data_IF_441407451747
#
_entry.id   IF_441407451747
#
_cell.length_a   1.000
_cell.length_b   1.000
_cell.length_c   1.000
_cell.angle_alpha   90.00
_cell.angle_beta   90.00
_cell.angle_gamma   90.00
#
_symmetry.space_group_name_H-M   'P 1'
#
loop_
_entity.id
_entity.type
_entity.pdbx_description
1 polymer ?
#
# COMPACT_ATOMS: atom_id res chain seq x y z
N UNK A 1 16.50 -54.25 -52.33
CA UNK A 1 15.74 -53.58 -50.82
C UNK A 1 15.27 -52.29 -51.43
N UNK A 2 13.71 -52.70 -51.73
CA UNK A 2 12.35 -51.29 -52.33
C UNK A 2 12.89 -50.63 -51.26
N UNK A 3 13.13 -48.97 -51.00
CA UNK A 3 13.04 -48.08 -50.43
C UNK A 3 11.40 -47.88 -50.78
N UNK A 4 10.92 -48.31 -49.76
CA UNK A 4 9.36 -48.05 -49.42
C UNK A 4 9.57 -46.24 -49.59
N UNK A 5 9.32 -45.73 -50.76
CA UNK A 5 8.88 -44.11 -50.67
C UNK A 5 7.75 -43.82 -49.69
N UNK A 6 8.10 -42.88 -48.81
CA UNK A 6 6.98 -42.72 -47.67
C UNK A 6 5.96 -41.61 -48.80
N UNK A 7 4.62 -41.87 -48.86
CA UNK A 7 3.84 -41.12 -49.92
C UNK A 7 4.03 -40.09 -48.86
N UNK A 8 4.21 -39.11 -49.03
CA UNK A 8 3.99 -37.51 -48.63
C UNK A 8 2.51 -37.40 -48.96
N UNK A 9 1.61 -36.70 -48.11
CA UNK A 9 0.50 -35.66 -48.69
C UNK A 9 0.72 -34.82 -49.41
N UNK A 10 0.57 -34.74 -50.94
CA UNK A 10 0.65 -33.49 -51.23
C UNK A 10 -0.64 -32.73 -50.65
N UNK A 11 -0.65 -30.99 -50.00
CA UNK A 11 -1.68 -30.42 -49.83
C UNK A 11 -1.09 -28.79 -50.00
N UNK A 12 -2.54 -28.06 -50.50
CA UNK A 12 -1.97 -26.80 -51.18
C UNK A 12 -1.97 -25.79 -49.51
N UNK A 13 -1.36 -24.85 -49.30
CA UNK A 13 -1.68 -23.80 -47.94
C UNK A 13 -3.20 -23.59 -47.93
N UNK A 14 -3.75 -23.12 -49.15
CA UNK A 14 -5.85 -23.02 -48.85
C UNK A 14 -6.56 -24.19 -47.94
N UNK A 15 -5.47 -24.70 -48.26
CA UNK A 15 -6.43 -26.64 -47.98
C UNK A 15 -6.03 -26.58 -46.65
N UNK A 16 -4.18 -26.14 -46.59
CA UNK A 16 -3.98 -26.41 -44.65
C UNK A 16 -5.04 -25.48 -44.07
N UNK A 17 -5.13 -24.24 -44.37
CA UNK A 17 -5.81 -23.16 -43.85
C UNK A 17 -7.07 -23.78 -43.82
N UNK A 18 -7.37 -23.70 -44.57
CA UNK A 18 -9.31 -24.51 -44.97
C UNK A 18 -9.53 -25.63 -43.12
N UNK A 19 -8.77 -26.38 -43.30
CA UNK A 19 -8.18 -27.79 -42.41
C UNK A 19 -8.26 -27.04 -40.78
N UNK A 20 -7.47 -26.09 -40.57
CA UNK A 20 -7.04 -25.24 -39.63
C UNK A 20 -8.50 -24.56 -39.06
N UNK A 21 -9.10 -23.91 -40.07
CA UNK A 21 -10.21 -23.07 -39.62
C UNK A 21 -11.31 -23.79 -39.03
N UNK A 22 -11.36 -25.35 -39.87
CA UNK A 22 -12.45 -26.08 -39.34
C UNK A 22 -12.19 -26.77 -38.27
N UNK A 23 -11.29 -27.20 -38.07
CA UNK A 23 -10.61 -27.40 -36.89
C UNK A 23 -10.72 -26.70 -35.55
N UNK A 24 -10.50 -25.08 -35.72
CA UNK A 24 -10.93 -24.29 -35.03
C UNK A 24 -12.37 -24.10 -34.56
N UNK A 25 -12.86 -23.89 -35.56
CA UNK A 25 -14.46 -23.77 -35.55
C UNK A 25 -15.18 -25.01 -34.49
N UNK A 26 -15.09 -25.99 -34.90
CA UNK A 26 -15.50 -27.30 -34.06
C UNK A 26 -15.03 -27.19 -32.68
N UNK A 27 -13.67 -27.25 -32.51
CA UNK A 27 -13.55 -26.45 -31.39
C UNK A 27 -14.25 -26.03 -30.44
N UNK A 28 -14.04 -24.46 -30.93
CA UNK A 28 -14.77 -23.59 -30.47
C UNK A 28 -16.13 -23.60 -30.49
N UNK A 29 -16.91 -24.52 -31.22
CA UNK A 29 -18.35 -24.55 -31.28
C UNK A 29 -18.56 -25.55 -29.90
N UNK A 30 -17.52 -26.67 -29.73
CA UNK A 30 -17.56 -27.51 -28.63
C UNK A 30 -17.45 -26.84 -27.19
N UNK A 31 -15.78 -25.93 -27.25
CA UNK A 31 -15.83 -25.67 -25.84
C UNK A 31 -17.52 -24.29 -25.71
N UNK A 32 -17.98 -23.52 -26.48
CA UNK A 32 -19.18 -22.79 -26.26
C UNK A 32 -20.33 -23.66 -25.67
N UNK A 33 -19.91 -25.11 -26.21
CA UNK A 33 -21.21 -25.52 -25.38
C UNK A 33 -21.23 -26.02 -24.12
N UNK A 34 -19.77 -26.32 -23.86
CA UNK A 34 -19.40 -26.86 -22.79
C UNK A 34 -18.88 -25.54 -21.41
N UNK A 35 -18.35 -24.89 -21.70
CA UNK A 35 -18.08 -23.70 -20.80
C UNK A 35 -18.85 -22.60 -20.59
N UNK A 36 -19.46 -21.61 -19.28
CA UNK A 36 -20.61 -21.25 -19.33
C UNK A 36 -20.43 -19.67 -20.47
N UNK A 37 -21.27 -19.35 -20.84
CA UNK A 37 -21.41 -18.34 -21.91
C UNK A 37 -20.71 -16.86 -21.18
N UNK A 38 -20.47 -16.32 -21.59
CA UNK A 38 -19.68 -14.80 -21.68
C UNK A 38 -21.04 -14.06 -20.88
N UNK A 39 -21.55 -14.47 -19.84
CA UNK A 39 -22.05 -13.27 -18.86
C UNK A 39 -21.04 -12.35 -17.75
N UNK A 40 -19.45 -12.73 -17.87
CA UNK A 40 -18.40 -12.09 -17.68
C UNK A 40 -17.24 -12.33 -18.16
N UNK A 41 -16.78 -11.18 -18.58
CA UNK A 41 -15.93 -11.19 -19.74
C UNK A 41 -14.46 -10.96 -19.08
N UNK A 42 -13.84 -11.75 -18.21
CA UNK A 42 -13.28 -11.86 -17.50
C UNK A 42 -12.85 -13.72 -16.98
N UNK A 43 -13.64 -14.79 -17.53
CA UNK A 43 -13.15 -16.12 -17.38
C UNK A 43 -11.65 -16.24 -17.74
N UNK A 44 -11.16 -16.60 -16.26
CA UNK A 44 -9.89 -16.70 -16.32
C UNK A 44 -9.50 -18.74 -17.59
N UNK A 45 -10.60 -19.31 -16.74
CA UNK A 45 -10.32 -20.69 -16.76
C UNK A 45 -10.83 -20.82 -18.71
N UNK A 46 -11.76 -20.11 -19.13
CA UNK A 46 -12.25 -20.36 -20.56
C UNK A 46 -10.90 -19.84 -21.24
N UNK A 47 -10.71 -18.46 -21.04
CA UNK A 47 -9.09 -18.67 -21.56
C UNK A 47 -8.26 -19.16 -21.87
N UNK A 48 -7.97 -19.98 -20.86
CA UNK A 48 -6.62 -20.90 -20.63
C UNK A 48 -6.93 -22.07 -21.19
N UNK A 49 -8.03 -22.59 -21.53
CA UNK A 49 -8.81 -23.71 -22.61
C UNK A 49 -8.65 -23.52 -23.93
N UNK A 50 -8.87 -21.75 -23.98
CA UNK A 50 -8.80 -21.31 -25.22
C UNK A 50 -7.51 -21.29 -26.18
N UNK A 51 -6.25 -21.16 -25.12
CA UNK A 51 -4.97 -20.93 -25.19
C UNK A 51 -4.50 -22.32 -25.35
N UNK A 52 -4.75 -23.05 -24.29
CA UNK A 52 -4.24 -24.40 -24.58
C UNK A 52 -4.91 -25.25 -25.80
N UNK A 53 -5.89 -25.11 -26.17
CA UNK A 53 -6.71 -25.90 -27.77
C UNK A 53 -5.91 -25.68 -28.74
N UNK A 54 -5.43 -23.89 -28.77
CA UNK A 54 -4.85 -23.15 -29.82
C UNK A 54 -3.35 -23.75 -29.77
N UNK A 55 -2.54 -23.80 -28.89
CA UNK A 55 -1.28 -24.43 -28.67
C UNK A 55 -1.58 -26.08 -28.84
N UNK A 56 -2.28 -26.51 -28.88
CA UNK A 56 -3.09 -27.97 -29.26
C UNK A 56 -3.05 -28.33 -30.80
N UNK A 57 -3.83 -27.37 -31.35
CA UNK A 57 -4.02 -27.41 -32.68
C UNK A 57 -2.66 -27.51 -33.58
N UNK A 58 -2.48 -26.44 -32.93
CA UNK A 58 -0.64 -26.09 -33.80
C UNK A 58 0.97 -27.33 -33.70
N UNK A 59 0.58 -27.58 -32.65
CA UNK A 59 1.40 -28.93 -31.97
C UNK A 59 0.63 -30.05 -33.38
N UNK A 60 -0.47 -30.10 -33.18
CA UNK A 60 -1.10 -31.13 -33.84
C UNK A 60 -0.60 -31.40 -35.51
N UNK A 61 -1.16 -30.32 -36.44
CA UNK A 61 -0.95 -29.84 -37.22
C UNK A 61 1.26 -29.74 -37.55
N UNK A 62 1.80 -29.06 -36.79
CA UNK A 62 3.19 -29.42 -36.90
C UNK A 62 3.79 -30.90 -36.88
N UNK A 63 3.50 -32.05 -36.16
CA UNK A 63 3.24 -32.95 -35.90
C UNK A 63 2.56 -33.25 -37.43
N UNK A 64 1.72 -33.40 -37.60
CA UNK A 64 1.19 -33.81 -39.34
C UNK A 64 2.27 -33.32 -39.97
N UNK A 65 2.32 -31.78 -40.32
CA UNK A 65 3.03 -31.65 -41.57
C UNK A 65 4.73 -32.27 -42.18
N UNK A 66 5.28 -33.01 -40.48
CA UNK A 66 6.30 -34.40 -41.20
C UNK A 66 6.07 -35.33 -42.42
N UNK A 67 4.64 -35.35 -42.34
CA UNK A 67 3.74 -36.28 -42.99
C UNK A 67 2.99 -35.57 -44.74
N UNK A 68 3.19 -34.52 -44.48
CA UNK A 68 2.57 -33.32 -45.42
C UNK A 68 3.75 -33.01 -46.93
N UNK A 69 3.77 -32.52 -47.71
CA UNK A 69 4.24 -31.88 -48.40
C UNK A 69 3.30 -30.45 -49.45
N UNK A 70 3.79 -29.30 -49.06
CA UNK A 70 3.19 -27.91 -49.48
C UNK A 70 3.13 -27.39 -50.96
N UNK A 71 2.08 -28.07 -52.14
CA UNK A 71 2.66 -27.77 -53.23
C UNK A 71 2.96 -26.45 -54.04
N UNK A 72 1.75 -25.50 -53.20
CA UNK A 72 1.76 -24.19 -53.76
C UNK A 72 2.21 -23.20 -52.49
N UNK A 73 3.48 -23.91 -51.74
CA UNK A 73 4.60 -22.81 -50.80
C UNK A 73 5.07 -21.77 -51.94
N UNK A 74 4.65 -20.92 -52.31
CA UNK A 74 5.22 -19.71 -53.36
C UNK A 74 6.45 -19.75 -52.75
N UNK A 75 8.13 -19.41 -53.10
CA UNK A 75 9.25 -19.31 -52.89
C UNK A 75 9.73 -18.36 -51.83
N UNK A 76 9.45 -17.96 -50.83
CA UNK A 76 9.71 -17.45 -49.85
C UNK A 76 10.27 -17.56 -48.54
N UNK A 77 10.68 -19.21 -48.71
CA UNK A 77 11.11 -20.09 -47.85
C UNK A 77 10.67 -20.00 -46.64
N UNK A 78 9.04 -20.18 -46.29
CA UNK A 78 8.36 -20.01 -45.40
C UNK A 78 7.60 -21.50 -44.54
N UNK A 79 8.51 -21.88 -43.49
CA UNK A 79 7.90 -23.26 -43.03
C UNK A 79 6.22 -23.18 -42.51
N UNK A 80 5.85 -24.24 -43.53
CA UNK A 80 4.19 -24.95 -42.64
C UNK A 80 4.00 -24.26 -40.87
N UNK A 81 4.88 -24.45 -40.28
CA UNK A 81 4.68 -23.58 -39.42
C UNK A 81 4.54 -22.18 -39.23
N UNK A 82 5.25 -21.54 -40.11
CA UNK A 82 4.63 -19.77 -40.48
C UNK A 82 3.34 -19.97 -41.18
N UNK A 83 3.05 -20.36 -41.75
CA UNK A 83 1.97 -20.09 -42.62
C UNK A 83 0.79 -20.66 -41.75
N UNK A 84 0.89 -21.29 -40.91
CA UNK A 84 -0.30 -21.96 -39.65
C UNK A 84 0.17 -20.82 -38.50
N UNK A 85 1.11 -20.04 -38.14
CA UNK A 85 0.79 -18.82 -37.37
C UNK A 85 0.11 -17.52 -38.30
N UNK A 86 0.41 -17.56 -39.52
CA UNK A 86 -0.01 -16.34 -39.69
C UNK A 86 -1.64 -17.06 -39.43
N UNK A 87 -1.96 -18.10 -39.79
CA UNK A 87 -3.80 -18.44 -39.91
C UNK A 87 -4.16 -18.08 -37.95
N UNK A 88 -3.08 -17.96 -37.39
CA UNK A 88 -3.53 -17.80 -36.16
C UNK A 88 -3.55 -16.73 -35.00
N UNK A 89 -2.72 -15.75 -35.92
CA UNK A 89 -2.89 -14.14 -35.77
C UNK A 89 -3.91 -13.73 -35.60
N UNK A 90 -4.94 -14.35 -37.02
CA UNK A 90 -6.43 -13.75 -37.05
C UNK A 90 -7.34 -14.01 -35.55
N UNK A 91 -7.16 -15.25 -34.57
CA UNK A 91 -7.80 -15.83 -33.67
C UNK A 91 -7.18 -15.58 -32.49
N UNK A 92 -6.05 -14.63 -32.59
CA UNK A 92 -5.43 -14.45 -31.06
C UNK A 92 -5.36 -12.62 -30.89
N UNK A 93 -5.71 -12.31 -29.66
CA UNK A 93 -5.69 -11.34 -29.23
C UNK A 93 -4.52 -10.29 -29.44
N UNK A 94 -5.06 -9.41 -30.02
CA UNK A 94 -3.55 -8.28 -30.91
C UNK A 94 -3.01 -8.00 -29.39
N UNK A 95 -1.13 -7.56 -29.53
CA UNK A 95 -0.88 -6.73 -28.33
C UNK A 95 -0.93 -5.65 -27.89
N UNK A 96 -1.94 -5.44 -27.01
CA UNK A 96 -2.30 -4.08 -26.22
C UNK A 96 -1.09 -3.39 -26.00
N UNK A 97 -0.52 -2.27 -26.74
CA UNK A 97 0.69 -1.41 -26.58
C UNK A 97 0.50 -0.61 -24.83
N UNK A 98 -0.77 -0.44 -25.26
CA UNK A 98 -1.13 0.47 -23.88
C UNK A 98 -1.48 0.15 -22.70
N UNK A 99 -1.90 -1.30 -22.55
CA UNK A 99 -2.10 -2.16 -21.44
C UNK A 99 -0.88 -2.72 -20.93
N UNK A 100 0.17 -3.21 -21.60
CA UNK A 100 1.43 -3.21 -21.61
C UNK A 100 2.52 -2.04 -20.93
N UNK A 101 2.15 -0.88 -21.05
CA UNK A 101 2.59 0.41 -20.61
C UNK A 101 1.86 0.27 -19.15
N UNK A 102 0.40 -0.25 -19.13
CA UNK A 102 -0.19 0.31 -17.77
C UNK A 102 0.81 -0.55 -17.10
N UNK A 103 0.76 -1.85 -16.95
CA UNK A 103 1.75 -2.89 -16.37
C UNK A 103 2.82 -2.57 -15.90
N UNK A 104 3.58 -1.87 -16.79
CA UNK A 104 5.08 -1.26 -16.46
C UNK A 104 5.26 -0.10 -15.63
N UNK A 105 4.07 0.44 -15.53
CA UNK A 105 4.02 1.89 -15.01
C UNK A 105 3.74 1.17 -13.67
N UNK A 106 3.00 -0.12 -13.10
CA UNK A 106 2.31 -0.82 -12.30
C UNK A 106 3.33 -0.89 -11.84
N UNK A 107 4.24 -1.72 -12.46
CA UNK A 107 5.60 -2.35 -11.70
C UNK A 107 6.34 -1.73 -11.20
N UNK A 108 7.26 -0.70 -11.89
CA UNK A 108 7.79 0.54 -11.33
C UNK A 108 7.22 1.58 -10.12
N UNK A 109 5.80 1.57 -10.00
CA UNK A 109 5.58 1.89 -9.15
C UNK A 109 5.47 1.04 -7.57
N UNK A 110 4.92 -0.24 -7.99
CA UNK A 110 5.20 -1.21 -6.69
C UNK A 110 6.58 -1.05 -6.33
N UNK A 111 7.70 -1.59 -7.12
CA UNK A 111 8.82 -1.39 -6.98
C UNK A 111 9.48 -0.22 -5.90
N UNK A 112 9.04 1.15 -6.34
CA UNK A 112 9.16 2.22 -5.74
C UNK A 112 8.62 2.48 -4.31
N UNK A 113 7.81 1.74 -4.51
CA UNK A 113 6.61 1.83 -2.82
C UNK A 113 7.76 1.15 -2.10
N UNK A 114 7.83 -0.51 -2.57
CA UNK A 114 8.69 -1.54 -1.81
C UNK A 114 9.61 -1.16 -1.14
N UNK A 115 10.78 -0.39 -1.99
CA UNK A 115 12.12 0.48 -1.50
C UNK A 115 12.04 1.61 -0.53
N UNK A 116 10.66 1.83 -0.39
CA UNK A 116 10.46 3.16 0.05
C UNK A 116 10.19 2.74 1.71
N UNK A 117 9.07 1.59 1.49
CA UNK A 117 8.76 0.68 2.90
C UNK A 117 9.60 0.38 3.31
N UNK A 118 11.10 -0.49 2.25
CA UNK A 118 12.11 -1.28 3.30
C UNK A 118 12.86 -0.19 3.47
N UNK A 119 13.15 1.23 3.17
CA UNK A 119 14.23 2.10 3.68
C UNK A 119 13.27 2.85 4.93
N UNK A 120 11.66 3.01 5.31
CA UNK A 120 11.30 3.34 6.25
C UNK A 120 11.31 2.86 7.29
N UNK A 121 11.35 1.08 7.06
CA UNK A 121 11.39 -0.24 8.26
C UNK A 121 12.60 -0.26 8.69
N UNK A 122 13.63 0.37 7.90
CA UNK A 122 15.16 0.39 8.29
C UNK A 122 15.37 1.43 9.03
N UNK A 123 14.85 2.24 9.02
CA UNK A 123 15.50 4.25 9.33
C UNK A 123 14.62 4.42 9.95
N UNK A 124 13.26 4.49 10.22
CA UNK A 124 12.04 4.80 10.85
C UNK A 124 12.51 4.39 12.70
N UNK A 125 12.57 3.30 12.57
CA UNK A 125 12.63 3.30 14.49
C UNK A 125 14.20 3.86 15.02
N UNK A 126 15.21 3.97 14.03
CA UNK A 126 16.33 4.88 14.48
C UNK A 126 15.71 6.43 14.65
N UNK A 127 15.34 6.93 13.68
CA UNK A 127 14.82 8.36 13.68
C UNK A 127 14.18 8.39 14.69
N UNK A 128 12.82 7.79 15.12
CA UNK A 128 11.66 7.86 16.31
C UNK A 128 12.48 7.50 17.10
N UNK A 129 13.55 7.06 17.52
CA UNK A 129 14.22 6.96 18.89
C UNK A 129 15.24 8.11 19.06
N UNK A 130 15.92 9.11 18.30
CA UNK A 130 16.48 9.56 17.96
C UNK A 130 15.56 11.07 18.71
N UNK A 131 14.55 11.31 18.02
CA UNK A 131 13.85 12.32 18.16
C UNK A 131 13.34 12.26 20.12
N UNK A 132 12.93 11.01 19.96
CA UNK A 132 12.41 11.38 21.69
C UNK A 132 13.90 11.16 22.58
N UNK A 133 15.02 10.42 22.42
CA UNK A 133 16.20 10.60 22.82
C UNK A 133 16.83 12.14 23.17
N UNK A 134 16.70 12.69 22.84
CA UNK A 134 16.82 14.40 22.13
C UNK A 134 15.37 15.02 22.90
N UNK A 135 14.56 15.02 22.76
CA UNK A 135 13.41 15.66 23.25
C UNK A 135 13.42 14.84 25.36
N UNK A 136 13.74 13.99 25.20
CA UNK A 136 14.32 13.21 26.92
C UNK A 136 15.17 14.40 27.40
N UNK A 137 16.41 14.24 26.93
CA UNK A 137 17.66 14.89 27.28
C UNK A 137 17.25 16.60 27.42
N UNK A 138 17.07 17.45 26.31
CA UNK A 138 16.23 18.51 26.77
C UNK A 138 15.60 18.69 27.96
N UNK A 139 14.43 17.72 28.12
CA UNK A 139 13.45 18.17 29.53
C UNK A 139 14.48 17.83 30.68
N UNK A 140 15.46 16.82 30.36
CA UNK A 140 16.42 16.23 32.19
C UNK A 140 17.24 18.03 32.26
N UNK A 141 17.98 18.56 31.16
CA UNK A 141 18.44 19.66 30.74
C UNK A 141 17.79 20.44 31.57
N UNK A 142 16.61 20.72 31.45
CA UNK A 142 15.73 22.41 32.22
C UNK A 142 15.37 21.28 33.56
N UNK A 143 15.30 20.27 34.07
CA UNK A 143 14.54 19.86 35.17
C UNK A 143 16.15 19.73 35.97
N UNK A 144 17.58 19.59 35.25
CA UNK A 144 18.67 20.20 36.42
C UNK A 144 18.84 21.34 36.89
N UNK A 145 18.81 22.63 35.59
CA UNK A 145 18.79 23.94 35.58
C UNK A 145 17.79 24.19 36.93
N UNK A 146 16.33 23.73 36.74
CA UNK A 146 14.94 24.29 37.74
C UNK A 146 15.75 23.60 39.11
N UNK A 147 16.65 22.44 39.60
CA UNK A 147 17.46 21.91 40.33
C UNK A 147 18.01 22.75 41.30
N UNK A 148 19.04 23.16 40.46
CA UNK A 148 20.44 23.85 40.43
C UNK A 148 19.91 25.57 41.06
N UNK A 149 18.83 26.06 40.62
CA UNK A 149 18.13 27.54 40.65
C UNK A 149 17.63 27.10 42.35
N UNK A 150 16.78 25.77 42.83
CA UNK A 150 16.17 25.85 43.77
C UNK A 150 17.32 25.55 44.96
N UNK A 151 18.39 24.74 44.67
CA UNK A 151 19.40 24.49 46.00
C UNK A 151 20.30 25.91 46.03
N UNK A 152 20.43 26.76 44.72
CA UNK A 152 21.10 27.58 45.42
C UNK A 152 20.16 28.72 46.38
N UNK A 153 19.21 28.96 46.13
CA UNK A 153 17.83 29.66 46.91
C UNK A 153 18.15 29.00 48.20
N UNK A 154 18.08 27.51 48.68
CA UNK A 154 18.06 27.38 49.75
C UNK A 154 19.57 27.51 50.23
N UNK A 155 20.68 27.44 49.72
CA UNK A 155 22.08 27.31 50.08
C UNK A 155 21.62 28.98 50.57
N UNK A 156 21.16 29.87 49.98
CA UNK A 156 21.15 31.41 50.51
C UNK A 156 19.96 31.34 51.29
N UNK A 157 19.11 30.81 51.71
CA UNK A 157 18.05 30.75 52.62
C UNK A 157 18.79 30.07 54.22
N UNK A 158 19.61 29.13 54.05
CA UNK A 158 20.43 28.71 55.07
C UNK A 158 21.68 29.61 55.40
N UNK A 159 21.98 30.09 54.12
CA UNK A 159 23.06 31.36 54.30
C UNK A 159 22.49 32.46 55.59
N UNK A 160 21.47 33.22 54.77
CA UNK A 160 20.70 33.98 55.63
C UNK A 160 20.15 33.94 57.27
N UNK A 161 19.62 32.44 57.15
CA UNK A 161 19.11 32.23 59.23
C UNK A 161 20.59 31.98 60.04
N UNK A 162 21.28 31.64 59.45
CA UNK A 162 22.65 31.68 59.98
C UNK A 162 23.37 33.15 60.62
N UNK A 163 22.98 33.87 59.82
CA UNK A 163 23.21 35.15 59.88
C UNK A 163 22.39 35.99 60.79
N UNK A 164 20.90 35.48 60.82
CA UNK A 164 20.04 35.95 61.46
C UNK A 164 19.94 35.58 62.94
N UNK A 165 21.11 34.08 63.06
CA UNK A 165 20.64 33.50 64.40
C UNK A 165 21.72 34.43 65.29
N UNK A 166 22.03 35.13 65.66
CA UNK A 166 23.19 35.87 66.71
C UNK A 166 22.37 36.96 67.31
N UNK A 167 21.26 37.48 66.82
CA UNK A 167 20.42 38.95 67.52
C UNK A 167 19.10 38.82 67.12
N UNK A 168 18.69 38.53 68.12
CA UNK A 168 16.62 38.75 68.11
C UNK A 168 16.42 37.57 69.71
N UNK A 169 16.79 38.19 70.49
CA UNK A 169 15.88 39.30 71.87
C UNK A 169 14.34 39.17 71.10
N UNK A 170 13.70 38.84 72.30
CA UNK A 170 12.14 38.56 72.27
C UNK A 170 11.15 39.94 71.62
N UNK A 171 10.85 39.48 70.48
CA UNK A 171 9.52 40.52 69.53
C UNK A 171 8.62 39.13 69.03
N UNK A 172 7.30 38.90 69.10
CA UNK A 172 6.15 38.34 68.37
C UNK A 172 6.18 39.23 66.90
N UNK A 173 6.15 38.24 65.90
CA UNK A 173 6.56 39.29 64.71
C UNK A 173 4.88 39.24 64.40
N UNK A 174 3.96 40.16 64.06
CA UNK A 174 2.81 40.55 63.55
C UNK A 174 2.42 39.49 62.50
N UNK A 175 1.41 38.70 62.96
CA UNK A 175 1.01 37.48 62.15
C UNK A 175 -0.06 38.31 60.76
N UNK A 176 0.81 38.41 59.69
CA UNK A 176 0.70 39.09 58.28
C UNK A 176 -0.58 38.98 57.82
N UNK A 177 -2.04 39.38 58.57
CA UNK A 177 -2.92 39.58 58.25
C UNK A 177 -3.78 40.07 57.02
N UNK A 178 -2.87 40.57 56.05
CA UNK A 178 -3.11 41.64 54.77
C UNK A 178 -2.48 40.63 53.85
N UNK A 179 -1.62 39.44 53.89
CA UNK A 179 -1.44 38.55 52.88
C UNK A 179 -2.28 37.59 52.83
N UNK A 180 -2.96 37.23 54.10
CA UNK A 180 -4.11 36.14 54.43
C UNK A 180 -5.04 36.50 53.84
N UNK A 181 -5.54 38.05 53.88
CA UNK A 181 -6.39 38.78 53.36
C UNK A 181 -6.79 38.67 51.96
N UNK A 182 -5.50 38.80 51.22
CA UNK A 182 -5.22 38.79 49.92
C UNK A 182 -5.18 37.55 49.14
N UNK A 183 -4.73 36.62 49.98
CA UNK A 183 -5.13 34.92 49.56
C UNK A 183 -6.11 34.57 49.34
N UNK A 184 -7.14 34.86 49.96
CA UNK A 184 -8.65 34.75 50.43
C UNK A 184 -9.41 35.46 49.36
N UNK A 185 -9.30 36.50 49.23
CA UNK A 185 -9.63 37.45 48.03
C UNK A 185 -9.38 36.69 46.50
N UNK A 186 -8.31 36.26 46.85
CA UNK A 186 -7.64 35.71 45.26
C UNK A 186 -8.28 34.38 45.12
N UNK A 187 -8.34 33.42 45.77
CA UNK A 187 -9.24 32.39 45.97
C UNK A 187 -10.36 32.38 45.79
N UNK A 188 -11.44 33.13 46.03
CA UNK A 188 -12.71 33.97 46.23
C UNK A 188 -13.10 34.07 44.02
N UNK A 189 -11.96 35.30 43.95
CA UNK A 189 -11.72 35.70 42.49
C UNK A 189 -11.88 34.24 41.32
N UNK A 190 -10.86 33.38 41.49
CA UNK A 190 -10.73 31.95 41.01
C UNK A 190 -12.23 31.24 41.46
N UNK A 191 -12.34 31.06 42.39
CA UNK A 191 -13.91 30.20 42.29
C UNK A 191 -15.29 30.99 41.46
N UNK A 192 -14.92 32.21 41.54
CA UNK A 192 -16.06 33.41 40.68
C UNK A 192 -15.59 33.22 39.30
N UNK A 193 -14.72 33.10 38.78
CA UNK A 193 -14.12 32.89 37.28
C UNK A 193 -14.58 31.62 36.87
N UNK A 194 -14.17 30.31 37.65
CA UNK A 194 -14.68 28.71 37.56
C UNK A 194 -16.18 28.70 37.42
N UNK A 195 -17.10 29.31 38.23
CA UNK A 195 -18.25 29.65 38.40
C UNK A 195 -19.00 30.09 36.90
N UNK A 196 -18.34 31.12 36.50
CA UNK A 196 -18.69 31.29 35.07
C UNK A 196 -18.18 30.34 33.88
N UNK A 197 -16.70 29.86 34.11
CA UNK A 197 -16.44 28.84 32.94
C UNK A 197 -16.97 27.87 32.65
N UNK A 198 -17.79 27.23 34.01
CA UNK A 198 -18.61 25.84 34.02
C UNK A 198 -19.51 25.80 33.03
N UNK A 199 -20.72 26.17 32.70
CA UNK A 199 -21.36 26.47 31.62
C UNK A 199 -21.31 26.43 30.38
N UNK A 200 -20.06 26.89 29.88
CA UNK A 200 -18.68 26.50 28.50
C UNK A 200 -18.44 25.50 28.56
N UNK A 201 -18.06 25.35 29.35
CA UNK A 201 -17.28 23.65 29.98
C UNK A 201 -18.49 22.77 29.68
N UNK A 202 -19.31 22.94 29.99
CA UNK A 202 -20.49 22.14 30.21
C UNK A 202 -21.48 21.56 28.21
N UNK A 203 -21.55 22.98 28.05
CA UNK A 203 -21.82 22.93 26.92
C UNK A 203 -20.71 22.49 25.62
N UNK A 204 -19.78 22.58 25.90
CA UNK A 204 -18.58 22.03 24.17
C UNK A 204 -18.22 20.55 25.13
N UNK A 205 -18.75 19.92 26.03
CA UNK A 205 -18.82 18.77 26.23
C UNK A 205 -19.77 17.95 25.63
N UNK A 206 -21.41 18.94 26.12
CA UNK A 206 -22.40 17.86 25.51
C UNK A 206 -21.96 18.05 24.06
N UNK A 207 -21.42 18.97 23.49
CA UNK A 207 -21.13 19.03 22.17
C UNK A 207 -20.07 18.15 21.59
N UNK A 208 -19.72 17.82 22.26
CA UNK A 208 -18.74 16.76 21.74
C UNK A 208 -19.04 15.50 21.95
N UNK A 209 -19.85 14.98 22.99
CA UNK A 209 -20.80 13.84 23.20
C UNK A 209 -21.57 13.56 22.23
N UNK A 210 -22.20 15.01 21.31
CA UNK A 210 -22.95 14.68 19.85
C UNK A 210 -22.31 14.52 18.97
N UNK A 211 -21.48 14.70 18.79
CA UNK A 211 -20.62 14.66 17.47
C UNK A 211 -20.01 13.20 17.97
N UNK A 212 -19.55 12.35 18.92
CA UNK A 212 -19.27 10.98 19.22
C UNK A 212 -20.50 9.91 18.82
N UNK A 213 -21.74 10.76 19.26
CA UNK A 213 -22.67 9.80 18.91
C UNK A 213 -23.39 9.68 17.70
N UNK A 214 -22.66 11.01 16.84
CA UNK A 214 -22.89 10.88 15.31
C UNK A 214 -21.87 9.92 14.41
N UNK A 215 -20.69 10.24 15.28
CA UNK A 215 -19.65 9.29 14.45
C UNK A 215 -19.77 7.59 14.88
N UNK A 216 -20.24 7.37 15.68
CA UNK A 216 -20.80 5.61 16.10
C UNK A 216 -21.79 4.97 15.94
N UNK A 217 -23.02 6.12 14.98
CA UNK A 217 -24.26 5.76 13.79
C UNK A 217 -23.94 5.72 12.59
N UNK A 218 -22.70 5.53 12.09
CA UNK A 218 -22.45 5.59 10.51
C UNK A 218 -21.26 4.62 10.73
#
# INVERSE_FOLDING_TARGET
MSQGQSKKLDVTVEQLRSIYHQFHDILEEKTDLHLPKKDHDDDAVRREVQIQLQEFLLSAMTMASKSLEVVNADTQGKTVKQLIMESQEKYMEPFNLDLNEQVRKMYQEWEDETVKVAQLRQTGPAKINEVYTNSKDEYLTQLDGRIGVLQARMTEQQAADHFDAEEKDDQATPANWENIRDDYVASLNELYRTQQALPQVRYSVEKVKHLMDYLEKD
#
